data_IF_935911469269
#
_entry.id   IF_935911469269
#
_cell.length_a   1.000
_cell.length_b   1.000
_cell.length_c   1.000
_cell.angle_alpha   90.00
_cell.angle_beta   90.00
_cell.angle_gamma   90.00
#
_symmetry.space_group_name_H-M   'P 1'
#
loop_
_entity.id
_entity.type
_entity.pdbx_description
1 polymer ?
#
# COMPACT_ATOMS: atom_id res chain seq x y z
N UNK A 1 -1.11 12.22 17.27
CA UNK A 1 0.37 12.60 18.14
C UNK A 1 0.97 11.90 16.43
N UNK A 2 2.18 12.75 16.45
CA UNK A 2 3.23 12.36 15.28
C UNK A 2 3.19 11.24 14.80
N UNK A 3 3.68 10.32 13.99
CA UNK A 3 3.64 8.87 13.49
C UNK A 3 5.36 9.12 14.43
N UNK A 4 5.77 7.89 15.35
CA UNK A 4 7.52 7.53 15.67
C UNK A 4 7.60 6.07 15.31
N UNK A 5 8.32 5.81 14.36
CA UNK A 5 9.12 4.77 14.04
C UNK A 5 9.35 3.98 15.65
N UNK A 6 8.73 2.26 15.12
CA UNK A 6 8.85 1.79 16.28
C UNK A 6 7.83 1.88 17.35
N UNK A 7 7.29 2.84 17.46
CA UNK A 7 6.35 3.30 18.81
C UNK A 7 4.86 3.43 18.47
N UNK A 8 4.99 4.09 16.96
CA UNK A 8 3.09 4.29 16.61
C UNK A 8 2.88 2.72 16.20
N UNK A 9 2.11 1.94 16.25
CA UNK A 9 1.32 1.06 16.12
C UNK A 9 1.20 1.47 14.30
N UNK A 10 0.95 0.64 13.37
CA UNK A 10 0.74 0.69 12.23
C UNK A 10 0.22 -0.45 11.98
N UNK A 11 -0.70 -0.36 11.06
CA UNK A 11 -1.79 -1.58 10.38
C UNK A 11 -1.68 -1.46 8.75
N UNK A 12 -2.05 -3.14 8.59
CA UNK A 12 -2.13 -2.70 6.98
C UNK A 12 -3.67 -3.02 6.88
N UNK A 13 -3.91 -1.90 5.87
CA UNK A 13 -5.54 -1.76 5.85
C UNK A 13 -5.90 -1.49 4.04
N UNK A 14 -5.23 -1.24 3.47
CA UNK A 14 -5.31 -0.30 2.14
C UNK A 14 -4.65 -1.72 1.33
N UNK A 15 -5.57 -1.61 0.57
CA UNK A 15 -5.61 -2.88 -0.61
C UNK A 15 -6.33 -2.71 -1.87
N UNK A 16 -6.23 -3.69 -3.57
CA UNK A 16 -6.85 -3.62 -4.21
C UNK A 16 -7.29 -5.45 -3.82
N UNK A 17 -8.69 -5.38 -4.16
CA UNK A 17 -9.45 -6.59 -3.95
C UNK A 17 -9.74 -6.28 -6.24
N UNK A 18 -9.01 -7.65 -6.94
CA UNK A 18 -8.96 -7.87 -8.50
C UNK A 18 -9.88 -8.89 -8.54
N UNK A 19 -10.70 -9.12 -9.75
CA UNK A 19 -11.27 -9.67 -10.34
C UNK A 19 -10.21 -11.31 -11.49
N UNK A 20 -10.96 -12.09 -11.64
CA UNK A 20 -9.50 -13.15 -12.51
C UNK A 20 -9.19 -12.91 -13.49
N UNK A 21 -9.59 -11.77 -14.13
CA UNK A 21 -9.18 -11.18 -15.30
C UNK A 21 -7.96 -10.41 -15.61
N UNK A 22 -7.59 -9.84 -14.23
CA UNK A 22 -6.66 -8.81 -13.41
C UNK A 22 -5.48 -9.90 -13.22
N UNK A 23 -4.40 -9.95 -14.27
CA UNK A 23 -3.55 -10.52 -13.72
C UNK A 23 -2.62 -9.70 -12.98
N UNK A 24 -2.35 -9.74 -11.37
CA UNK A 24 -1.02 -9.06 -10.80
C UNK A 24 0.26 -9.35 -11.99
N UNK A 25 0.90 -8.09 -11.55
CA UNK A 25 2.15 -8.33 -12.16
C UNK A 25 3.37 -8.36 -11.11
N UNK A 26 3.00 -7.47 -10.46
CA UNK A 26 4.06 -6.43 -9.00
C UNK A 26 3.09 -5.21 -8.42
N UNK A 27 2.90 -5.71 -6.86
CA UNK A 27 1.99 -4.91 -5.92
C UNK A 27 3.16 -4.17 -5.09
N UNK A 28 3.32 -3.30 -4.43
CA UNK A 28 3.99 -2.62 -3.63
C UNK A 28 3.55 -1.21 -2.66
N UNK A 29 4.14 -1.65 -1.60
CA UNK A 29 4.09 -0.12 -0.77
C UNK A 29 4.98 0.65 -0.45
N UNK A 30 4.81 2.15 -1.26
CA UNK A 30 5.71 2.59 -1.05
C UNK A 30 5.60 3.72 0.21
N UNK A 31 6.96 2.87 1.00
CA UNK A 31 6.62 3.85 2.65
C UNK A 31 7.56 4.76 2.78
N UNK A 32 7.13 5.55 3.06
CA UNK A 32 7.84 7.65 3.10
C UNK A 32 7.49 7.64 4.56
N UNK A 33 7.58 6.73 5.42
CA UNK A 33 7.29 7.05 7.09
C UNK A 33 6.56 7.90 7.23
N UNK A 34 5.19 7.91 6.31
CA UNK A 34 4.13 9.03 6.41
C UNK A 34 4.46 10.49 6.67
N UNK A 35 5.30 11.03 5.93
CA UNK A 35 5.99 12.10 5.38
C UNK A 35 4.99 13.00 4.40
N UNK A 36 4.15 12.43 3.90
CA UNK A 36 3.70 12.83 3.16
C UNK A 36 2.21 12.93 3.20
N UNK A 37 1.20 11.84 3.59
CA UNK A 37 0.08 11.11 4.21
C UNK A 37 0.07 10.69 5.25
N UNK A 38 -1.13 10.56 5.92
CA UNK A 38 -1.00 9.37 7.08
C UNK A 38 -1.51 7.96 6.76
N UNK A 39 -1.84 8.16 5.09
CA UNK A 39 -1.68 6.37 4.42
C UNK A 39 -0.04 6.61 3.65
N UNK A 40 0.44 5.04 3.34
CA UNK A 40 1.21 4.69 2.38
C UNK A 40 0.11 4.43 1.38
N UNK A 41 0.71 5.18 -0.05
CA UNK A 41 0.37 4.48 -0.92
C UNK A 41 0.46 3.29 -1.70
N UNK A 42 -0.24 2.13 -2.12
CA UNK A 42 -0.40 1.00 -2.73
C UNK A 42 -0.23 1.34 -4.37
N UNK A 43 0.97 0.54 -4.92
CA UNK A 43 1.41 0.27 -6.10
C UNK A 43 0.89 -1.07 -6.70
N UNK A 44 0.26 -0.98 -7.90
CA UNK A 44 -0.42 -2.43 -8.26
C UNK A 44 0.44 -1.81 -10.26
N UNK A 45 1.11 -2.72 -10.40
CA UNK A 45 1.44 -3.50 -11.36
C UNK A 45 0.47 -4.52 -12.07
N UNK A 46 -0.53 -4.42 -13.23
CA UNK A 46 -1.36 -4.85 -13.87
C UNK A 46 -1.16 -5.27 -15.24
N UNK A 47 -1.78 -6.44 -15.75
CA UNK A 47 -2.55 -6.58 -17.16
C UNK A 47 -3.84 -6.82 -17.21
N UNK A 48 -4.45 -6.76 -18.17
CA UNK A 48 -6.07 -7.40 -18.65
C UNK A 48 -5.56 -8.64 -19.46
N UNK A 49 -6.61 -9.31 -19.19
CA UNK A 49 -6.67 -10.81 -19.69
C UNK A 49 -7.27 -10.73 -20.99
#
# INVERSE_FOLDING_TARGET
>A
MPYVKGNTKVTTIDFFLTSPNVQVKDVKTLDYNFKHSDHHPVYLSFKLN
#
